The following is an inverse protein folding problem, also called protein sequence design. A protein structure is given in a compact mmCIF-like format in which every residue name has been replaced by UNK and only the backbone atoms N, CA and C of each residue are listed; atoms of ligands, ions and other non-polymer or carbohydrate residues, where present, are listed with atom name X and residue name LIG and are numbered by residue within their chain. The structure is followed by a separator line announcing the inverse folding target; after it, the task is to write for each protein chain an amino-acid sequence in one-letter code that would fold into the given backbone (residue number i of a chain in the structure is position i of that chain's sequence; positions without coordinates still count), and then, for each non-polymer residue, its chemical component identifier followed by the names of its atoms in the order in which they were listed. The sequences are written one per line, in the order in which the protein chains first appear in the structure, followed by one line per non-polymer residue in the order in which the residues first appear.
data_IF_713083266024
#
_entry.id   IF_713083266024
#
_cell.length_a   1.000
_cell.length_b   1.000
_cell.length_c   1.000
_cell.angle_alpha   90.00
_cell.angle_beta   90.00
_cell.angle_gamma   90.00
#
_symmetry.space_group_name_H-M   'P 1'
#
loop_
_entity.id
_entity.type
_entity.pdbx_description
1 polymer ?
#
# COMPACT_ATOMS: atom_id res chain seq x y z
N UNK A 1 -14.87 12.83 9.16
CA UNK A 1 -13.46 12.30 9.51
C UNK A 1 -13.26 11.14 9.00
N UNK A 2 -12.57 11.34 7.67
CA UNK A 2 -11.59 9.76 7.42
C UNK A 2 -11.17 8.93 8.57
N UNK A 3 -11.05 7.97 8.62
CA UNK A 3 -10.45 7.34 9.76
C UNK A 3 -9.04 7.14 8.71
N UNK A 4 -8.23 8.50 8.80
CA UNK A 4 -6.68 7.82 7.85
C UNK A 4 -5.97 6.87 8.48
N UNK A 5 -6.32 6.23 9.55
CA UNK A 5 -5.19 4.79 10.27
C UNK A 5 -5.71 4.33 9.89
N UNK A 6 -6.73 3.61 8.80
CA UNK A 6 -7.21 2.66 8.40
C UNK A 6 -7.93 2.69 7.32
N UNK A 7 -6.80 2.47 6.07
CA UNK A 7 -7.31 2.71 4.45
C UNK A 7 -7.85 1.31 4.14
N UNK A 8 -9.44 1.38 4.40
CA UNK A 8 -9.89 0.25 3.73
C UNK A 8 -10.27 0.23 2.23
N UNK A 9 -9.39 0.00 1.60
CA UNK A 9 -9.59 0.26 0.11
C UNK A 9 -10.09 -0.59 -1.06
N UNK A 10 -10.41 -1.19 -2.07
CA UNK A 10 -10.48 -2.15 -3.05
C UNK A 10 -9.27 -1.75 -3.82
N UNK A 11 -8.37 -2.86 -4.03
CA UNK A 11 -7.16 -3.03 -5.18
C UNK A 11 -8.36 -3.05 -6.43
N UNK A 12 -8.27 -2.08 -6.86
CA UNK A 12 -9.27 -2.02 -8.40
C UNK A 12 -8.56 -2.87 -9.73
N UNK A 13 -7.24 -3.34 -9.88
CA UNK A 13 -6.94 -3.77 -10.44
C UNK A 13 -6.75 -5.19 -10.01
N UNK A 14 -6.92 -6.03 -9.19
CA UNK A 14 -6.79 -7.56 -8.59
C UNK A 14 -8.09 -7.67 -8.25
N UNK A 15 -8.81 -6.51 -7.62
CA UNK A 15 -10.10 -6.83 -6.87
C UNK A 15 -10.07 -7.45 -5.83
N UNK A 16 -9.00 -7.28 -4.80
CA UNK A 16 -8.67 -7.66 -3.91
C UNK A 16 -9.20 -6.43 -2.71
N UNK A 17 -9.90 -6.58 -2.22
CA UNK A 17 -10.30 -5.55 -0.44
C UNK A 17 -9.63 -5.70 0.48
N UNK A 18 -9.08 -4.96 1.08
CA UNK A 18 -8.48 -5.26 2.28
C UNK A 18 -9.12 -4.68 3.52
N UNK A 19 -9.71 -5.09 4.38
CA UNK A 19 -10.25 -4.60 5.90
C UNK A 19 -9.96 -4.62 6.91
N UNK A 20 -9.65 -3.94 7.76
CA UNK A 20 -9.53 -3.67 9.25
C UNK A 20 -10.57 -3.95 10.15
N UNK A 21 -10.00 -4.80 10.70
CA UNK A 21 -11.12 -5.53 12.04
C UNK A 21 -11.35 -4.13 13.01
N UNK A 22 -12.64 -4.87 13.40
CA UNK A 22 -13.19 -3.80 15.08
C UNK A 22 -12.71 -3.30 16.32
N UNK A 23 -11.69 -3.98 16.48
CA UNK A 23 -11.28 -3.92 18.08
C UNK A 23 -10.12 -2.70 17.46
N UNK A 24 -10.33 -1.17 17.53
CA UNK A 24 -9.47 -0.06 17.26
C UNK A 24 -8.71 0.47 18.67
N UNK A 25 -9.05 0.07 19.58
CA UNK A 25 -8.35 0.75 20.57
C UNK A 25 -7.88 -0.57 21.37
N UNK A 26 -6.96 -0.06 22.28
CA UNK A 26 -6.07 -0.99 23.53
C UNK A 26 -7.13 -1.23 24.45
N UNK A 27 -6.76 -2.20 25.38
CA UNK A 27 -7.18 -2.78 26.43
C UNK A 27 -8.44 -3.36 26.56
N UNK A 28 -8.42 -4.23 25.04
CA UNK A 28 -9.37 -5.25 25.23
C UNK A 28 -8.82 -6.46 24.42
N UNK A 29 -9.42 -7.90 24.70
CA UNK A 29 -8.86 -8.85 23.85
C UNK A 29 -9.66 -8.59 22.37
N UNK A 30 -8.87 -9.12 21.76
CA UNK A 30 -9.05 -8.57 19.60
C UNK A 30 -10.59 -9.29 19.23
N UNK A 31 -10.93 -10.29 20.24
CA UNK A 31 -12.11 -11.21 19.72
C UNK A 31 -13.38 -10.05 20.37
N UNK A 32 -13.01 -9.17 21.54
CA UNK A 32 -14.11 -8.48 22.44
C UNK A 32 -14.46 -7.38 22.29
N UNK A 33 -15.08 -7.05 20.97
CA UNK A 33 -15.36 -5.85 20.22
C UNK A 33 -16.83 -5.95 20.61
N UNK A 34 -17.57 -4.69 20.68
CA UNK A 34 -18.57 -4.15 21.09
C UNK A 34 -19.81 -4.62 20.06
N UNK A 35 -19.27 -4.77 18.61
CA UNK A 35 -20.28 -5.24 17.43
C UNK A 35 -19.57 -6.69 17.43
N UNK A 36 -18.44 -7.69 17.91
CA UNK A 36 -17.70 -8.27 17.23
C UNK A 36 -17.57 -8.60 16.14
N UNK A 37 -17.40 -7.75 15.35
CA UNK A 37 -16.78 -7.87 13.78
C UNK A 37 -15.78 -8.98 13.95
N UNK A 38 -14.53 -8.73 14.47
CA UNK A 38 -13.41 -9.22 14.65
C UNK A 38 -13.67 -11.31 15.02
N UNK A 39 -14.86 -11.24 15.68
CA UNK A 39 -15.73 -12.88 15.94
C UNK A 39 -15.53 -13.45 14.62
N UNK A 40 -16.86 -12.20 14.01
CA UNK A 40 -17.38 -12.88 12.68
C UNK A 40 -16.06 -12.86 11.58
N UNK A 41 -15.41 -12.36 11.11
CA UNK A 41 -14.22 -12.58 10.63
C UNK A 41 -13.43 -13.94 11.05
N UNK A 42 -12.95 -14.19 12.10
CA UNK A 42 -12.78 -15.92 12.69
C UNK A 42 -13.61 -16.83 11.91
N UNK A 43 -14.59 -16.39 12.78
CA UNK A 43 -15.75 -17.42 12.09
C UNK A 43 -15.72 -18.01 10.24
N UNK A 44 -15.97 -16.50 9.52
CA UNK A 44 -15.70 -17.33 7.84
C UNK A 44 -14.50 -17.73 7.57
N UNK A 45 -13.65 -17.12 8.26
CA UNK A 45 -12.02 -17.25 7.37
C UNK A 45 -11.33 -19.05 7.82
N UNK A 46 -12.32 -19.39 8.88
CA UNK A 46 -12.58 -20.46 9.72
C UNK A 46 -13.47 -21.41 8.63
N UNK A 47 -14.82 -21.00 8.37
CA UNK A 47 -15.51 -21.87 7.42
C UNK A 47 -14.51 -21.87 5.86
N UNK A 48 -14.12 -20.80 5.37
CA UNK A 48 -13.26 -20.85 3.92
C UNK A 48 -12.25 -21.75 4.24
N UNK A 49 -11.48 -22.16 6.05
CA UNK A 49 -10.50 -22.86 5.69
C UNK A 49 -10.57 -24.22 5.43
N UNK A 50 -11.78 -24.56 6.14
CA UNK A 50 -12.67 -26.21 6.30
C UNK A 50 -13.01 -26.42 4.94
N UNK A 51 -13.32 -25.80 3.89
CA UNK A 51 -14.51 -25.31 2.82
C UNK A 51 -15.99 -26.12 3.04
N UNK A 52 -15.89 -25.51 4.21
CA UNK A 52 -17.53 -25.90 4.66
C UNK A 52 -18.42 -24.11 4.08
N UNK A 53 -18.61 -24.40 3.08
CA UNK A 53 -18.89 -23.22 2.40
C UNK A 53 -20.73 -22.17 2.36
N UNK A 54 -21.72 -23.69 2.82
CA UNK A 54 -23.21 -23.62 2.38
C UNK A 54 -23.65 -22.33 3.49
N UNK A 55 -22.91 -22.40 4.77
CA UNK A 55 -23.15 -21.14 6.01
C UNK A 55 -22.38 -20.13 5.43
N UNK A 56 -21.64 -19.79 4.01
CA UNK A 56 -20.84 -18.40 4.01
C UNK A 56 -21.48 -17.57 3.88
N UNK A 57 -21.78 -16.27 4.85
CA UNK A 57 -22.48 -14.95 4.39
C UNK A 57 -21.84 -14.34 3.31
N UNK A 58 -22.61 -13.71 2.53
CA UNK A 58 -22.36 -12.87 1.56
C UNK A 58 -21.93 -11.28 2.10
N UNK A 59 -20.84 -10.74 1.88
CA UNK A 59 -20.62 -9.86 2.24
C UNK A 59 -20.39 -8.45 1.30
N UNK A 60 -21.25 -7.43 1.57
CA UNK A 60 -21.68 -6.36 0.56
C UNK A 60 -21.28 -5.27 1.19
N UNK A 61 -20.28 -4.73 0.62
CA UNK A 61 -19.25 -3.79 1.00
C UNK A 61 -19.52 -2.14 0.27
N UNK A 62 -19.58 -1.24 1.24
CA UNK A 62 -20.32 0.01 1.09
C UNK A 62 -19.09 1.31 1.73
N UNK A 63 -18.85 2.27 0.78
CA UNK A 63 -18.39 3.95 1.20
C UNK A 63 -18.96 4.82 1.37
N UNK A 64 -19.18 5.58 2.67
CA UNK A 64 -19.11 6.87 2.82
C UNK A 64 -19.13 7.44 1.54
N UNK A 65 -19.84 8.69 0.77
CA UNK A 65 -19.70 9.65 -0.26
C UNK A 65 -18.78 10.51 0.36
N UNK A 66 -19.08 11.12 1.83
CA UNK A 66 -18.77 12.30 2.35
C UNK A 66 -19.99 13.29 2.32
N UNK A 67 -20.90 13.09 1.81
CA UNK A 67 -22.40 13.95 1.61
C UNK A 67 -23.36 12.95 2.62
N UNK A 68 -23.25 14.00 3.24
CA UNK A 68 -24.45 13.51 4.23
C UNK A 68 -24.28 11.77 5.00
N UNK A 69 -25.22 11.62 4.62
CA UNK A 69 -25.64 9.94 5.17
C UNK A 69 -25.95 8.66 3.61
N UNK A 70 -24.77 9.78 2.38
CA UNK A 70 -25.07 8.90 1.25
C UNK A 70 -23.82 7.77 1.68
N UNK A 71 -23.95 6.58 0.92
CA UNK A 71 -23.65 5.37 0.59
C UNK A 71 -23.67 5.17 -0.45
N UNK A 72 -22.00 5.33 -1.19
CA UNK A 72 -21.93 4.08 -2.34
C UNK A 72 -21.52 2.76 -2.20
N UNK A 73 -22.20 1.93 -3.14
CA UNK A 73 -22.11 0.24 -2.95
C UNK A 73 -21.02 -0.03 -3.95
N UNK A 74 -19.87 -0.48 -3.37
CA UNK A 74 -18.76 -1.15 -3.81
C UNK A 74 -18.62 -2.35 -4.80
N UNK A 75 -19.33 -3.74 -4.39
CA UNK A 75 -20.09 -4.79 -4.98
C UNK A 75 -19.83 -5.70 -3.62
N UNK A 76 -20.11 -7.13 -4.51
CA UNK A 76 -19.92 -8.38 -3.81
C UNK A 76 -19.03 -8.90 -3.15
N UNK A 77 -18.51 -8.98 -2.41
CA UNK A 77 -16.90 -9.92 -1.73
C UNK A 77 -17.20 -11.16 -1.01
N UNK A 78 -16.31 -12.03 -1.56
CA UNK A 78 -16.02 -13.58 -1.18
C UNK A 78 -14.66 -13.15 -0.15
N UNK A 79 -14.72 -13.73 1.05
CA UNK A 79 -14.06 -13.66 1.85
C UNK A 79 -12.59 -14.73 1.11
N UNK A 80 -11.11 -14.55 0.63
CA UNK A 80 -9.75 -14.83 0.71
C UNK A 80 -9.49 -14.33 -0.65
N UNK A 81 -8.54 -14.41 -1.25
CA UNK A 81 -8.29 -14.73 -2.75
C UNK A 81 -7.26 -15.56 -3.48
N UNK A 82 -7.43 -16.04 -4.27
CA UNK A 82 -6.50 -16.91 -5.53
C UNK A 82 -5.27 -16.89 -5.69
N UNK A 83 -4.62 -15.43 -4.96
CA UNK A 83 -3.20 -15.57 -5.42
C UNK A 83 -2.58 -14.96 -3.79
N UNK A 84 -3.51 -15.44 -2.48
CA UNK A 84 -2.84 -14.76 -1.11
C UNK A 84 -3.06 -16.64 -0.59
N UNK A 85 -1.81 -16.95 0.35
CA UNK A 85 -2.01 -18.30 0.57
C UNK A 85 -3.32 -18.24 1.77
N UNK A 86 -3.61 -19.24 2.06
CA UNK A 86 -4.40 -19.55 3.15
C UNK A 86 -4.69 -19.11 4.59
N UNK A 87 -2.61 -19.40 5.12
CA UNK A 87 -2.85 -18.57 6.12
C UNK A 87 -2.13 -17.08 6.33
N UNK A 88 -2.47 -16.30 5.16
CA UNK A 88 -2.15 -14.71 5.13
C UNK A 88 -3.39 -14.04 5.03
N UNK A 89 -4.69 -14.83 4.55
CA UNK A 89 -6.26 -14.19 4.42
C UNK A 89 -6.99 -13.58 5.49
N UNK A 90 -6.42 -13.87 6.87
CA UNK A 90 -6.54 -13.12 7.90
C UNK A 90 -5.55 -12.84 8.96
N UNK A 91 -5.04 -11.85 9.05
CA UNK A 91 -3.91 -11.94 9.63
C UNK A 91 -4.14 -11.02 11.36
N UNK A 92 -3.40 -11.08 12.72
CA UNK A 92 -3.41 -10.49 13.14
C UNK A 92 -2.10 -9.56 13.33
N UNK A 93 -2.60 -8.31 13.47
CA UNK A 93 -1.49 -7.10 13.72
C UNK A 93 -1.54 -6.66 14.74
N UNK A 94 0.09 -6.09 15.20
CA UNK A 94 -0.42 -5.70 16.44
C UNK A 94 0.00 -3.52 16.20
N UNK A 95 -0.84 -3.27 16.49
CA UNK A 95 -1.26 -1.80 16.42
C UNK A 95 -0.78 -0.71 17.53
N UNK A 96 -0.27 0.27 17.24
CA UNK A 96 -0.38 1.50 18.39
C UNK A 96 -1.00 2.60 18.43
N UNK A 97 -1.71 2.78 19.71
CA UNK A 97 -2.35 4.08 19.45
C UNK A 97 -2.33 4.84 21.09
N UNK A 98 -1.60 5.93 21.08
CA UNK A 98 -0.62 6.50 22.22
C UNK A 98 0.08 5.86 23.02
N UNK A 99 0.95 5.17 22.50
CA UNK A 99 2.01 4.61 23.07
C UNK A 99 1.81 3.46 23.61
N UNK A 100 0.64 2.92 23.28
CA UNK A 100 0.10 1.72 24.09
C UNK A 100 -0.49 0.52 22.90
N UNK A 101 0.04 -0.71 22.77
CA UNK A 101 0.19 -1.36 21.48
C UNK A 101 -1.46 -2.50 21.80
N UNK A 102 -2.03 -3.04 20.67
CA UNK A 102 -3.47 -3.85 21.06
C UNK A 102 -3.15 -4.31 19.69
N UNK A 103 -4.01 -5.40 19.55
CA UNK A 103 -4.00 -6.59 18.53
C UNK A 103 -4.97 -6.25 16.82
N UNK A 104 -5.06 -5.91 16.38
CA UNK A 104 -6.29 -6.04 14.93
C UNK A 104 -5.94 -7.12 14.00
N UNK A 105 -7.10 -7.15 13.34
CA UNK A 105 -7.26 -8.25 11.97
C UNK A 105 -7.09 -7.37 10.96
N UNK A 106 -6.47 -7.77 10.07
CA UNK A 106 -6.50 -7.44 8.66
C UNK A 106 -7.20 -8.81 7.77
N UNK A 107 -7.99 -8.29 7.48
CA UNK A 107 -8.80 -9.42 6.49
C UNK A 107 -8.38 -9.28 5.30
N UNK A 108 -8.67 -10.42 4.35
CA UNK A 108 -8.20 -9.74 2.69
C UNK A 108 -9.74 -10.55 2.00
N UNK A 109 -10.53 -9.78 1.35
CA UNK A 109 -11.73 -10.11 0.71
C UNK A 109 -11.23 -9.94 -0.65
N UNK A 110 -12.05 -10.67 -1.65
CA UNK A 110 -11.90 -10.33 -3.32
C UNK A 110 -13.65 -9.63 -3.40
N UNK A 111 -13.25 -8.97 -3.91
CA UNK A 111 -14.65 -7.87 -5.07
C UNK A 111 -15.09 -8.69 -6.46
N UNK A 112 -16.41 -9.14 -6.41
CA UNK A 112 -16.91 -10.28 -7.10
C UNK A 112 -17.01 -9.50 -8.69
N UNK A 113 -16.50 -10.51 -9.52
CA UNK A 113 -16.87 -9.80 -11.20
C UNK A 113 -18.89 -9.77 -11.16
N UNK A 114 -19.33 -8.82 -10.74
CA UNK A 114 -21.01 -9.10 -11.50
C UNK A 114 -21.46 -8.18 -11.86
N UNK A 115 -20.54 -8.03 -13.41
CA UNK A 115 -20.64 -6.50 -13.83
C UNK A 115 -22.31 -7.34 -15.09
N UNK A 116 -21.83 -8.44 -15.41
CA UNK A 116 -23.04 -8.72 -16.36
C UNK A 116 -24.37 -9.17 -15.59
N UNK A 117 -24.90 -9.58 -14.89
CA UNK A 117 -25.92 -9.60 -14.59
C UNK A 117 -26.49 -8.71 -12.95
N UNK A 118 -25.72 -8.08 -12.51
CA UNK A 118 -25.78 -7.71 -11.21
C UNK A 118 -25.88 -8.21 -9.95
N UNK A 119 -26.31 -7.28 -8.88
CA UNK A 119 -27.13 -8.75 -7.97
C UNK A 119 -28.56 -8.19 -7.82
N UNK A 120 -29.61 -9.28 -7.76
CA UNK A 120 -30.96 -9.06 -7.33
C UNK A 120 -31.09 -8.98 -6.48
N UNK A 121 -32.24 -7.98 -6.15
CA UNK A 121 -32.53 -7.58 -4.89
C UNK A 121 -33.83 -8.64 -4.30
N UNK A 122 -34.69 -10.01 -5.00
CA UNK A 122 -35.51 -10.74 -4.69
C UNK A 122 -34.02 -11.88 -4.25
N UNK A 123 -32.41 -11.50 -4.62
CA UNK A 123 -31.39 -13.08 -4.04
C UNK A 123 -31.14 -12.08 -2.54
N UNK A 124 -31.05 -11.39 -2.36
CA UNK A 124 -31.11 -10.69 -0.76
C UNK A 124 -32.19 -10.90 0.24
N UNK A 125 -33.66 -10.44 -0.27
CA UNK A 125 -34.33 -11.00 0.38
C UNK A 125 -34.22 -12.47 0.83
N UNK A 126 -34.21 -13.50 0.14
CA UNK A 126 -34.21 -14.95 -0.15
C UNK A 126 -33.22 -15.69 0.46
N UNK A 127 -31.93 -14.72 0.92
CA UNK A 127 -30.74 -14.86 2.33
C UNK A 127 -31.49 -15.27 3.60
N UNK A 128 -32.52 -13.80 3.78
CA UNK A 128 -32.92 -13.87 5.06
C UNK A 128 -34.23 -14.88 5.45
N UNK A 129 -34.99 -15.28 4.28
CA UNK A 129 -36.15 -15.64 4.24
C UNK A 129 -36.26 -17.39 3.86
N UNK A 130 -35.34 -17.32 2.87
CA UNK A 130 -34.90 -19.07 2.44
C UNK A 130 -33.40 -19.30 2.21
N UNK A 131 -32.87 -19.38 2.78
CA UNK A 131 -31.02 -19.64 2.98
C UNK A 131 -30.90 -20.49 1.62
N UNK A 132 -31.43 -21.86 1.97
CA UNK A 132 -31.51 -23.01 1.13
C UNK A 132 -31.80 -23.13 -0.24
N UNK A 133 -33.07 -21.93 -0.76
CA UNK A 133 -33.21 -21.18 -2.02
C UNK A 133 -32.47 -20.83 -2.36
N UNK A 134 -32.14 -19.95 -1.56
CA UNK A 134 -31.04 -18.50 -1.83
C UNK A 134 -29.70 -18.83 -3.45
N UNK A 135 -29.62 -19.64 -3.28
CA UNK A 135 -28.26 -20.04 -4.18
C UNK A 135 -28.84 -20.28 -5.47
N UNK A 136 -30.19 -20.60 -5.97
CA UNK A 136 -30.53 -20.64 -7.09
C UNK A 136 -30.39 -19.43 -7.87
N UNK A 137 -30.73 -18.30 -7.07
CA UNK A 137 -31.08 -16.98 -7.35
C UNK A 137 -30.31 -16.07 -7.14
N UNK A 138 -28.68 -16.21 -6.69
CA UNK A 138 -27.46 -16.34 -6.51
C UNK A 138 -26.74 -15.82 -7.80
N UNK A 139 -26.21 -14.78 -7.23
CA UNK A 139 -24.88 -14.28 -9.11
C UNK A 139 -24.27 -15.40 -9.26
N UNK A 140 -23.88 -15.83 -10.56
CA UNK A 140 -23.12 -16.62 -10.95
C UNK A 140 -21.72 -16.91 -10.31
N UNK A 141 -21.25 -16.05 -10.09
CA UNK A 141 -19.51 -15.86 -9.32
C UNK A 141 -19.82 -16.16 -7.80
N UNK A 142 -20.97 -15.92 -7.32
CA UNK A 142 -21.40 -16.58 -6.26
C UNK A 142 -21.47 -17.72 -6.21
N UNK A 143 -22.36 -18.49 -6.89
CA UNK A 143 -22.30 -19.74 -6.72
C UNK A 143 -20.91 -20.61 -7.25
N UNK A 144 -20.04 -20.20 -8.02
CA UNK A 144 -18.82 -20.24 -8.08
C UNK A 144 -18.02 -20.96 -6.84
N UNK A 145 -17.84 -19.84 -6.60
CA UNK A 145 -17.25 -19.66 -5.19
C UNK A 145 -17.69 -20.45 -4.16
N UNK A 146 -19.30 -20.77 -3.98
CA UNK A 146 -19.61 -22.12 -2.86
C UNK A 146 -19.06 -23.10 -3.02
N UNK A 147 -19.26 -23.40 -4.62
CA UNK A 147 -18.78 -24.72 -5.39
C UNK A 147 -17.23 -24.91 -5.27
N UNK A 148 -16.30 -24.00 -5.32
CA UNK A 148 -14.99 -24.29 -5.55
C UNK A 148 -14.07 -23.46 -4.62
N UNK A 149 -14.54 -22.73 -3.40
CA UNK A 149 -14.12 -22.64 -2.39
C UNK A 149 -13.07 -20.93 -2.98
N UNK A 150 -11.69 -20.95 -2.47
CA UNK A 150 -10.51 -20.06 -3.60
C UNK A 150 -10.37 -19.98 -4.78
N UNK A 151 -10.90 -21.28 -5.31
CA UNK A 151 -10.52 -21.35 -6.67
C UNK A 151 -11.44 -20.77 -7.94
N UNK A 152 -12.60 -20.77 -6.84
CA UNK A 152 -13.82 -20.35 -7.80
C UNK A 152 -14.33 -18.95 -7.67
N UNK A 153 -13.14 -18.19 -6.99
CA UNK A 153 -13.32 -16.85 -6.85
C UNK A 153 -12.92 -15.88 -8.74
N UNK A 154 -13.78 -14.86 -8.54
CA UNK A 154 -13.61 -14.80 -10.02
C UNK A 154 -13.59 -12.56 -9.77
N UNK A 155 -12.45 -12.20 -9.74
CA UNK A 155 -12.45 -10.44 -9.26
C UNK A 155 -12.99 -10.15 -9.86
N UNK A 156 -13.64 -9.21 -9.43
CA UNK A 156 -13.68 -7.75 -10.38
C UNK A 156 -12.86 -6.80 -10.60
N UNK A 157 -11.84 -7.19 -12.07
CA UNK A 157 -10.77 -6.72 -12.35
C UNK A 157 -11.18 -5.38 -13.34
N UNK A 158 -10.69 -4.72 -12.89
CA UNK A 158 -10.54 -2.83 -14.26
C UNK A 158 -8.88 -2.63 -14.15
N UNK A 159 -8.93 -2.77 -15.74
CA UNK A 159 -7.79 -2.54 -16.04
C UNK A 159 -7.53 -0.49 -15.43
N UNK A 160 -6.52 -0.50 -14.81
CA UNK A 160 -6.29 0.96 -14.52
C UNK A 160 -6.12 2.26 -15.92
N UNK A 161 -6.75 2.65 -16.04
CA UNK A 161 -6.78 4.14 -16.53
C UNK A 161 -5.50 4.80 -16.02
N UNK A 162 -4.41 4.99 -16.75
CA UNK A 162 -3.67 5.81 -16.48
C UNK A 162 -3.83 7.08 -15.77
N UNK A 163 -4.18 7.25 -14.43
CA UNK A 163 -4.46 8.19 -13.52
C UNK A 163 -2.86 8.94 -13.49
N UNK A 164 -3.04 10.46 -14.00
CA UNK A 164 -2.00 11.57 -13.48
C UNK A 164 -2.28 12.09 -12.38
N UNK A 165 -1.97 11.68 -11.12
CA UNK A 165 -2.26 12.08 -10.34
C UNK A 165 -2.08 13.80 -9.70
N UNK A 166 -3.05 14.10 -9.32
CA UNK A 166 -2.95 15.61 -9.15
C UNK A 166 -1.74 16.13 -8.34
N UNK A 167 -1.87 17.63 -7.58
CA UNK A 167 -0.46 18.03 -7.01
C UNK A 167 -1.19 18.02 -5.55
N UNK A 168 -2.45 17.67 -5.41
CA UNK A 168 -3.22 17.93 -4.14
C UNK A 168 -2.88 16.44 -3.86
N UNK A 169 -3.46 15.19 -4.82
CA UNK A 169 -3.24 14.00 -4.30
C UNK A 169 -1.84 13.83 -3.74
N UNK A 170 -0.99 13.95 -4.83
CA UNK A 170 0.57 13.74 -4.16
C UNK A 170 0.72 14.22 -2.80
N UNK A 171 0.11 15.04 -1.96
CA UNK A 171 0.35 15.46 -1.09
C UNK A 171 -0.03 15.57 -0.03
N UNK A 172 -1.62 14.75 -0.61
CA UNK A 172 -2.52 14.44 0.92
C UNK A 172 -1.67 13.37 2.19
N UNK A 173 -1.72 13.99 3.11
CA UNK A 173 -1.29 13.25 4.05
C UNK A 173 -1.68 13.45 5.14
N UNK A 174 -1.75 12.59 6.90
CA UNK A 174 -2.68 13.36 7.54
C UNK A 174 -1.45 14.36 8.80
N UNK A 175 -2.28 14.40 9.45
CA UNK A 175 -1.23 15.78 9.87
C UNK A 175 0.03 15.44 10.90
N UNK A 176 0.26 14.14 11.04
CA UNK A 176 1.20 13.63 12.01
C UNK A 176 2.37 13.37 10.49
N UNK A 177 1.60 12.21 9.67
CA UNK A 177 2.96 12.39 8.47
C UNK A 177 3.63 13.64 7.64
N UNK A 178 2.18 15.06 7.57
CA UNK A 178 2.60 16.11 7.40
C UNK A 178 3.73 16.64 8.31
N UNK A 179 3.58 16.71 9.61
CA UNK A 179 4.64 17.07 10.65
C UNK A 179 6.21 16.69 10.34
N UNK A 180 6.01 15.13 10.11
CA UNK A 180 7.21 14.25 9.56
C UNK A 180 7.56 15.05 8.41
N UNK A 181 7.29 14.46 7.34
CA UNK A 181 7.66 15.06 6.35
C UNK A 181 8.59 16.39 5.83
N UNK A 182 7.69 17.89 7.13
CA UNK A 182 8.22 18.89 7.23
C UNK A 182 9.52 19.33 7.86
N UNK A 183 9.61 18.30 9.28
CA UNK A 183 10.60 17.57 10.19
C UNK A 183 12.07 17.09 8.77
N UNK A 184 11.51 16.79 7.40
CA UNK A 184 13.07 16.51 7.17
C UNK A 184 13.30 17.07 6.03
N UNK A 185 11.87 17.90 5.37
CA UNK A 185 12.29 19.23 4.71
C UNK A 185 13.06 20.30 5.79
N UNK A 186 12.90 20.79 6.83
CA UNK A 186 13.89 21.38 7.46
C UNK A 186 15.15 21.29 7.73
N UNK A 187 15.26 19.90 8.30
CA UNK A 187 16.75 19.25 8.13
C UNK A 187 17.34 19.28 6.98
N UNK A 188 17.07 18.91 6.28
CA UNK A 188 18.09 18.82 5.13
C UNK A 188 17.94 20.18 3.81
N UNK A 189 17.14 21.11 4.67
CA UNK A 189 17.51 22.37 3.93
C UNK A 189 18.98 22.90 3.52
N UNK A 190 19.75 23.13 4.37
CA UNK A 190 21.26 23.63 3.97
C UNK A 190 21.71 22.34 3.81
N UNK A 191 21.11 20.96 3.47
CA UNK A 191 22.50 19.88 3.00
C UNK A 191 21.50 19.41 1.62
N UNK A 192 20.71 19.58 1.02
CA UNK A 192 20.00 19.19 0.04
C UNK A 192 20.73 17.27 -0.48
N UNK A 193 22.14 17.26 -0.64
CA UNK A 193 22.94 16.30 -0.55
C UNK A 193 22.41 15.45 0.47
N UNK A 194 21.97 15.65 1.38
CA UNK A 194 22.35 14.58 3.13
C UNK A 194 20.57 13.99 2.56
N UNK A 195 19.92 14.06 1.77
CA UNK A 195 18.51 13.91 1.96
C UNK A 195 18.85 12.26 1.24
N UNK A 196 19.88 12.55 0.59
CA UNK A 196 19.99 10.92 -0.49
C UNK A 196 20.39 9.94 0.29
N UNK A 197 20.43 10.11 1.88
CA UNK A 197 21.43 9.20 3.20
C UNK A 197 19.80 8.73 3.49
N UNK A 198 19.43 9.33 3.99
CA UNK A 198 17.36 9.38 4.76
C UNK A 198 16.64 8.79 3.03
N UNK A 199 16.66 9.37 1.88
CA UNK A 199 16.23 8.28 1.20
C UNK A 199 16.06 7.07 0.89
N UNK A 200 17.69 7.11 0.83
CA UNK A 200 18.42 5.56 0.49
C UNK A 200 17.59 4.18 2.33
N UNK A 201 17.51 4.92 3.08
CA UNK A 201 16.86 4.49 4.33
C UNK A 201 15.15 4.46 3.78
N UNK A 202 14.56 5.53 3.74
CA UNK A 202 13.31 5.14 3.15
C UNK A 202 13.11 4.47 2.44
N UNK A 203 13.78 3.94 1.16
CA UNK A 203 13.43 3.03 0.18
C UNK A 203 13.54 1.31 0.86
N UNK A 204 15.04 1.05 2.06
CA UNK A 204 14.58 -0.16 2.63
C UNK A 204 13.97 -0.36 3.56
N UNK A 205 12.92 0.57 4.30
CA UNK A 205 12.00 0.59 4.82
C UNK A 205 10.82 -0.10 4.13
N UNK A 206 10.36 0.81 3.30
CA UNK A 206 9.17 0.63 2.61
C UNK A 206 9.22 -1.07 1.86
N UNK A 207 10.32 -1.56 1.30
CA UNK A 207 10.37 -3.20 0.84
C UNK A 207 11.93 -3.29 0.90
N UNK A 208 12.14 -4.34 1.64
CA UNK A 208 13.56 -5.05 2.50
C UNK A 208 14.28 -5.77 0.82
N UNK A 209 13.73 -5.67 -0.12
CA UNK A 209 14.18 -6.35 -0.89
C UNK A 209 15.18 -5.20 -1.69
N UNK A 210 15.28 -3.84 -1.30
CA UNK A 210 16.12 -2.58 -2.11
C UNK A 210 17.59 -2.80 -0.89
N UNK A 211 18.53 -3.17 -1.87
CA UNK A 211 20.03 -3.14 -1.27
C UNK A 211 21.08 -3.12 -1.88
N UNK A 212 22.17 -3.07 -1.08
CA UNK A 212 23.23 -2.37 -1.89
C UNK A 212 23.24 -1.87 -2.33
N UNK A 213 23.10 -0.33 -1.48
CA UNK A 213 23.24 1.25 -1.84
C UNK A 213 24.13 1.86 -2.13
N UNK A 214 24.92 2.54 -2.96
CA UNK A 214 26.14 3.05 -3.37
C UNK A 214 26.14 4.35 -3.89
N UNK A 215 26.85 5.62 -3.16
CA UNK A 215 26.98 6.60 -3.57
C UNK A 215 27.82 6.70 -4.60
N UNK A 216 27.93 7.18 -5.83
CA UNK A 216 29.13 7.12 -7.14
C UNK A 216 29.56 8.78 -6.87
N UNK A 217 30.98 8.05 -7.08
CA UNK A 217 31.46 9.73 -7.44
C UNK A 217 31.09 10.89 -7.75
N UNK A 218 31.16 12.23 -7.56
CA UNK A 218 30.74 13.26 -8.13
C UNK A 218 30.91 13.35 -9.70
N UNK A 219 30.39 13.53 -10.62
CA UNK A 219 30.62 13.67 -12.05
C UNK A 219 31.26 15.19 -12.21
N UNK A 220 31.79 15.15 -13.02
CA UNK A 220 32.16 16.90 -14.19
C UNK A 220 31.49 17.88 -14.10
N UNK A 221 29.98 17.39 -13.64
CA UNK A 221 28.74 18.61 -13.82
C UNK A 221 28.31 18.95 -11.95
N UNK A 222 28.84 17.91 -11.10
CA UNK A 222 29.05 18.12 -9.59
C UNK A 222 28.65 17.25 -8.76
N UNK A 223 27.25 16.69 -10.15
CA UNK A 223 26.31 15.69 -9.47
C UNK A 223 26.57 14.30 -8.88
N UNK A 224 25.87 13.99 -7.79
CA UNK A 224 26.30 12.54 -7.94
C UNK A 224 24.55 11.51 -7.61
N UNK A 225 25.56 10.08 -8.06
CA UNK A 225 24.01 9.69 -8.26
C UNK A 225 23.87 8.13 -7.58
N UNK A 226 22.91 7.67 -6.79
CA UNK A 226 22.75 7.02 -6.05
C UNK A 226 22.60 5.44 -7.02
N UNK A 227 23.29 4.37 -6.85
CA UNK A 227 22.86 3.04 -7.44
C UNK A 227 22.77 2.04 -6.22
N UNK A 228 21.57 1.55 -6.45
CA UNK A 228 21.20 -0.19 -5.43
C UNK A 228 20.92 -1.08 -6.51
N UNK A 229 20.12 -1.69 -5.46
CA UNK A 229 19.96 -3.18 -6.52
C UNK A 229 18.06 -3.38 -5.70
N UNK A 230 17.21 -4.23 -6.34
CA UNK A 230 16.31 -5.08 -5.95
C UNK A 230 16.24 -6.35 -5.97
N UNK A 231 16.23 -7.34 -5.21
CA UNK A 231 16.82 -8.31 -4.68
C UNK A 231 15.57 -9.42 -4.76
N UNK A 232 15.57 -10.25 -6.12
CA UNK A 232 14.40 -11.07 -5.91
C UNK A 232 14.64 -12.15 -5.77
N UNK A 233 14.26 -13.52 -4.78
CA UNK A 233 14.61 -14.49 -4.24
C UNK A 233 13.21 -15.48 -4.21
N UNK A 234 14.07 -16.71 -4.64
CA UNK A 234 13.14 -17.88 -4.67
C UNK A 234 12.61 -18.21 -3.31
N UNK A 235 12.83 -18.10 -2.23
CA UNK A 235 12.97 -18.48 -0.80
C UNK A 235 13.57 -19.68 -0.41
N UNK A 236 14.31 -20.23 -1.40
CA UNK A 236 15.61 -20.87 -1.05
C UNK A 236 16.74 -20.48 -1.22
N UNK A 237 17.35 -21.28 -0.30
CA UNK A 237 19.03 -20.74 0.29
C UNK A 237 20.52 -20.78 -0.08
N UNK A 238 19.43 -21.87 -1.58
CA UNK A 238 20.93 -22.82 -2.37
C UNK A 238 21.06 -21.77 -3.59
N UNK A 239 20.08 -21.05 -4.03
CA UNK A 239 20.38 -20.02 -5.50
C UNK A 239 20.87 -19.15 -5.06
N UNK A 240 21.26 -18.21 -5.56
CA UNK A 240 21.85 -16.83 -5.43
C UNK A 240 20.49 -16.33 -5.77
N UNK A 241 20.01 -15.03 -5.28
CA UNK A 241 19.63 -14.47 -5.48
C UNK A 241 19.28 -13.39 -6.80
N UNK A 242 18.37 -13.27 -8.00
CA UNK A 242 18.68 -12.19 -9.24
C UNK A 242 18.43 -10.34 -8.29
N UNK A 243 19.79 -9.87 -8.54
CA UNK A 243 19.56 -8.84 -8.38
C UNK A 243 19.48 -7.73 -9.50
N UNK A 244 18.98 -7.02 -9.73
CA UNK A 244 18.35 -5.83 -10.47
C UNK A 244 18.91 -4.42 -10.12
N UNK A 245 19.43 -3.95 -10.91
CA UNK A 245 20.37 -2.34 -10.39
C UNK A 245 19.43 -1.76 -10.66
N UNK A 246 19.07 -0.62 -10.02
CA UNK A 246 18.42 0.62 -9.98
C UNK A 246 19.20 2.06 -9.64
N UNK A 247 18.65 3.18 -10.49
CA UNK A 247 19.64 4.55 -10.07
C UNK A 247 18.53 5.56 -9.33
N UNK A 248 18.53 5.53 -8.20
CA UNK A 248 18.20 6.69 -7.18
C UNK A 248 18.24 8.08 -7.60
N UNK A 249 17.30 8.79 -7.49
CA UNK A 249 17.33 10.43 -7.22
C UNK A 249 16.56 10.87 -6.65
N UNK A 250 16.84 11.23 -5.40
CA UNK A 250 16.29 11.87 -3.58
C UNK A 250 16.31 13.60 -4.67
N UNK A 251 15.21 14.18 -4.27
CA UNK A 251 14.65 15.87 -4.12
C UNK A 251 13.89 15.65 -2.35
N UNK A 252 14.79 16.73 -1.74
CA UNK A 252 14.49 17.27 -0.87
C UNK A 252 13.71 18.64 -1.38
N UNK A 253 12.53 19.01 -1.59
CA UNK A 253 11.58 20.37 -2.11
C UNK A 253 10.28 20.39 -1.41
N UNK A 254 9.55 21.51 -1.11
CA UNK A 254 9.04 22.28 -0.41
C UNK A 254 7.82 21.63 -1.48
N UNK A 255 6.26 21.98 -0.25
CA UNK A 255 4.91 21.93 -0.98
C UNK A 255 4.58 22.57 -2.55
N UNK A 256 5.30 23.19 -2.97
CA UNK A 256 5.62 24.61 -3.63
C UNK A 256 6.86 24.51 -4.87
N UNK A 257 7.37 23.08 -4.47
CA UNK A 257 8.39 23.05 -5.74
C UNK A 257 7.81 21.93 -6.14
N UNK A 258 7.80 21.85 -7.21
CA UNK A 258 7.32 20.21 -7.80
C UNK A 258 8.74 19.74 -8.42
N UNK A 259 8.69 18.22 -8.94
CA UNK A 259 9.89 17.23 -9.56
C UNK A 259 9.74 17.32 -10.50
N UNK A 260 9.76 18.54 -11.66
CA UNK A 260 9.52 18.58 -12.82
C UNK A 260 10.37 17.81 -13.72
N UNK A 261 10.12 17.89 -15.14
CA UNK A 261 10.70 16.95 -16.77
C UNK A 261 12.45 17.51 -16.61
N UNK A 262 13.09 18.58 -16.31
CA UNK A 262 14.86 18.48 -16.42
C UNK A 262 15.11 16.97 -15.33
N UNK A 263 14.68 16.93 -14.00
CA UNK A 263 15.15 16.06 -13.07
C UNK A 263 14.80 14.30 -13.28
N UNK A 264 13.56 14.40 -13.87
CA UNK A 264 12.80 13.22 -14.82
C UNK A 264 13.77 12.42 -15.51
N UNK A 265 14.06 14.01 -16.89
CA UNK A 265 14.87 13.35 -17.90
C UNK A 265 16.29 12.68 -17.19
N UNK A 266 16.26 13.48 -16.07
CA UNK A 266 18.25 13.08 -16.11
C UNK A 266 17.78 11.66 -15.31
N UNK A 267 16.91 11.42 -14.77
CA UNK A 267 16.95 9.90 -13.80
C UNK A 267 16.63 9.17 -15.54
N UNK A 268 15.74 9.17 -16.17
CA UNK A 268 15.38 8.47 -17.54
C UNK A 268 16.59 7.88 -18.25
N UNK A 269 17.89 9.26 -18.72
CA UNK A 269 18.73 8.79 -19.33
C UNK A 269 20.11 8.50 -18.28
N UNK A 270 19.77 7.72 -16.99
CA UNK A 270 20.86 7.16 -16.03
C UNK A 270 20.45 5.93 -16.47
N UNK A 271 18.97 4.85 -16.61
CA UNK A 271 18.55 4.11 -16.56
C UNK A 271 18.93 3.29 -17.81
N UNK A 272 19.67 2.31 -17.41
CA UNK A 272 20.38 1.49 -18.86
C UNK A 272 18.97 0.08 -19.32
N UNK A 273 19.46 -0.35 -19.69
CA UNK A 273 19.29 -1.66 -20.58
C UNK A 273 18.91 -2.57 -19.19
N UNK A 274 17.55 -3.12 -18.58
CA UNK A 274 17.00 -3.56 -18.41
C UNK A 274 17.14 -2.95 -16.44
N UNK A 275 17.44 -1.51 -16.17
CA UNK A 275 17.43 -1.31 -15.04
C UNK A 275 16.37 -0.62 -14.26
N UNK A 276 16.03 -0.33 -13.67
CA UNK A 276 14.55 0.95 -13.58
C UNK A 276 15.27 1.99 -12.37
N UNK A 277 14.69 3.05 -12.48
CA UNK A 277 14.74 4.14 -11.89
C UNK A 277 13.87 4.14 -10.65
N UNK A 278 14.48 4.79 -9.43
CA UNK A 278 13.44 4.92 -8.28
C UNK A 278 13.62 6.67 -7.95
N UNK A 279 12.38 7.71 -8.16
CA UNK A 279 12.23 9.11 -7.50
C UNK A 279 12.06 8.90 -6.49
N UNK A 280 12.30 10.14 -5.53
CA UNK A 280 11.68 9.99 -4.08
C UNK A 280 11.59 11.37 -4.16
N UNK A 281 11.08 11.66 -3.79
CA UNK A 281 10.58 13.54 -3.47
C UNK A 281 9.97 13.63 -1.85
N UNK A 282 10.23 14.70 -1.44
CA UNK A 282 9.35 14.81 0.13
C UNK A 282 8.40 16.29 -0.64
N UNK A 283 8.26 16.25 -2.04
CA UNK A 283 7.29 17.01 -2.65
C UNK A 283 6.40 15.81 -3.76
N UNK A 284 5.86 16.75 -4.18
CA UNK A 284 4.74 16.11 -6.33
C UNK A 284 5.80 15.54 -7.03
N UNK A 285 5.10 15.36 -7.87
CA UNK A 285 5.70 15.37 -9.53
C UNK A 285 4.92 16.12 -10.30
N UNK A 286 5.36 17.02 -11.09
CA UNK A 286 4.65 17.89 -11.89
C UNK A 286 3.81 17.26 -13.13
N UNK A 287 2.55 17.44 -13.36
CA UNK A 287 1.47 16.51 -14.57
C UNK A 287 2.42 16.02 -15.62
N UNK A 288 3.20 17.12 -16.28
CA UNK A 288 3.65 17.17 -17.93
C UNK A 288 5.11 15.59 -17.15
N UNK A 289 5.56 15.98 -16.16
CA UNK A 289 6.97 14.47 -15.93
C UNK A 289 6.39 13.30 -15.69
N UNK A 290 5.18 13.21 -14.91
CA UNK A 290 4.38 12.17 -14.67
C UNK A 290 4.02 11.40 -16.10
N UNK A 291 3.60 12.24 -16.78
CA UNK A 291 2.52 12.21 -18.17
C UNK A 291 3.66 11.26 -19.08
N UNK A 292 5.43 11.88 -19.00
CA UNK A 292 6.07 11.27 -19.72
C UNK A 292 6.41 10.01 -19.53
N UNK A 293 6.89 9.74 -18.02
CA UNK A 293 6.78 8.21 -17.84
C UNK A 293 5.97 7.56 -17.90
N UNK A 294 4.67 8.04 -17.83
CA UNK A 294 3.83 6.80 -18.36
C UNK A 294 3.50 6.54 -19.32
N UNK A 295 3.47 7.15 -20.33
CA UNK A 295 3.21 7.63 -21.49
C UNK A 295 4.17 6.95 -22.79
N UNK A 296 5.73 7.16 -21.64
CA UNK A 296 6.58 6.54 -22.72
C UNK A 296 7.28 5.01 -22.14
N UNK A 297 6.35 4.39 -21.01
CA UNK A 297 5.98 3.57 -20.38
C UNK A 297 8.42 3.47 -19.22
N UNK A 298 8.60 4.55 -18.89
CA UNK A 298 9.78 4.54 -18.23
C UNK A 298 9.65 3.63 -17.22
N UNK A 299 10.57 2.40 -16.53
CA UNK A 299 10.47 1.65 -15.58
C UNK A 299 10.83 2.41 -14.38
N UNK A 300 9.89 3.15 -13.93
CA UNK A 300 10.27 4.55 -12.59
C UNK A 300 9.38 4.44 -11.79
N UNK A 301 10.05 3.77 -10.22
CA UNK A 301 9.40 3.82 -9.29
C UNK A 301 9.16 5.60 -8.19
N UNK A 302 7.89 5.76 -8.45
CA UNK A 302 7.63 6.81 -7.51
C UNK A 302 7.51 6.87 -6.06
N UNK A 303 8.56 7.27 -5.36
CA UNK A 303 8.08 8.04 -4.19
C UNK A 303 7.94 9.43 -3.83
N UNK A 304 6.37 9.85 -3.48
CA UNK A 304 6.16 10.83 -2.73
C UNK A 304 5.65 11.15 -1.37
N UNK A 305 6.03 12.47 -1.02
CA UNK A 305 5.43 13.13 0.16
C UNK A 305 4.42 11.98 1.03
N UNK A 306 3.06 11.56 0.15
CA UNK A 306 2.07 10.74 0.75
C UNK A 306 3.16 9.76 1.09
N UNK A 307 4.09 8.65 0.12
CA UNK A 307 3.89 7.68 0.78
C UNK A 307 5.54 7.67 1.69
N UNK A 308 6.74 8.41 1.80
CA UNK A 308 7.42 8.74 2.94
C UNK A 308 6.14 9.08 4.32
N UNK A 309 5.18 9.76 4.48
CA UNK A 309 4.56 9.90 5.25
C UNK A 309 4.03 8.42 5.77
N UNK A 310 3.28 7.76 4.67
CA UNK A 310 2.98 6.51 4.98
C UNK A 310 4.54 5.16 5.37
N UNK A 311 5.28 5.44 4.98
CA UNK A 311 6.26 4.73 5.15
C UNK A 311 6.97 4.79 6.53
N UNK A 312 7.42 6.06 7.18
CA UNK A 312 7.82 6.36 8.25
C UNK A 312 6.73 6.15 9.52
N UNK A 313 5.28 6.21 8.96
CA UNK A 313 4.36 5.81 9.72
C UNK A 313 4.22 4.15 10.14
N UNK A 314 4.28 3.41 8.95
CA UNK A 314 4.30 1.97 9.34
C UNK A 314 5.59 1.55 9.86
N UNK A 315 6.73 2.05 10.51
CA UNK A 315 7.79 2.07 10.95
C UNK A 315 7.89 2.77 12.08
N UNK A 316 6.77 2.79 12.82
CA UNK A 316 6.22 3.94 13.96
C UNK A 316 7.12 4.63 14.25
N UNK A 317 7.79 5.22 13.00
CA UNK A 317 8.52 6.71 13.64
C UNK A 317 7.22 8.05 12.80
N UNK A 318 7.65 9.04 14.27
CA UNK A 318 6.65 9.42 14.44
C UNK A 318 7.32 11.16 14.47
N UNK A 319 6.86 12.38 14.73
CA UNK A 319 7.44 13.83 14.95
C UNK A 319 7.77 13.54 16.40
N UNK A 320 8.10 12.64 17.17
CA UNK A 320 8.79 13.18 18.47
C UNK A 320 9.83 12.42 18.22
N UNK A 321 10.01 10.51 17.44
CA UNK A 321 11.49 10.52 17.45
C UNK A 321 11.79 10.48 15.85
N UNK A 322 11.50 11.27 14.98
CA UNK A 322 12.29 11.84 13.53
C UNK A 322 13.45 12.29 13.55
N UNK A 323 13.67 13.39 14.73
CA UNK A 323 14.97 13.86 14.91
C UNK A 323 16.17 13.04 14.88
N UNK A 324 15.89 12.20 16.53
CA UNK A 324 16.68 11.02 16.85
C UNK A 324 16.95 10.04 14.87
N UNK A 325 15.93 9.76 13.98
CA UNK A 325 15.96 8.67 13.27
C UNK A 325 17.06 9.46 12.33
N UNK A 326 17.04 11.27 11.89
CA UNK A 326 17.81 11.82 10.90
C UNK A 326 19.17 11.67 11.29
N UNK A 327 19.15 11.94 13.01
CA UNK A 327 20.37 12.08 13.42
C UNK A 327 21.75 10.93 13.47
N UNK A 328 20.76 9.76 13.36
CA UNK A 328 21.26 7.95 13.16
C UNK A 328 21.42 7.74 11.53
N UNK A 329 20.88 8.63 10.92
CA UNK A 329 20.78 8.00 9.39
C UNK A 329 22.23 9.40 9.00
N UNK A 330 22.55 10.40 9.24
CA UNK A 330 23.53 11.43 9.37
C UNK A 330 24.83 10.50 9.85
N UNK A 331 25.16 10.35 11.29
CA UNK A 331 25.98 9.59 11.70
C UNK A 331 26.77 8.26 10.81
N UNK A 332 25.61 7.35 10.10
CA UNK A 332 26.42 6.62 9.40
C UNK A 332 26.62 7.27 8.11
N UNK A 333 26.01 8.07 7.33
CA UNK A 333 26.66 8.83 6.30
C UNK A 333 28.09 9.03 6.56
N UNK A 334 28.74 9.72 7.45
CA UNK A 334 29.78 10.27 8.26
C UNK A 334 30.81 9.49 7.97
N UNK A 335 30.29 8.32 8.95
CA UNK A 335 31.49 7.38 8.69
C UNK A 335 31.49 6.47 7.49
N UNK A 336 30.67 6.42 6.39
CA UNK A 336 31.10 6.10 4.69
C UNK A 336 31.71 7.20 4.30
N UNK A 337 31.68 8.64 4.62
CA UNK A 337 32.31 9.62 3.91
C UNK A 337 33.94 9.38 4.44
N UNK A 338 34.08 8.54 5.83
CA UNK A 338 35.42 8.42 6.09
C UNK A 338 36.34 7.67 5.62
N UNK A 339 35.53 6.29 5.54
CA UNK A 339 36.39 5.13 4.99
C UNK A 339 36.46 4.85 3.36
#
# INVERSE_FOLDING_TARGET
MEELEWLDFPDEETGVFRYYGDNRKPGNDMRNTKKKGNLLLEEVFKLLNSNNLEDMPPFFVFKKTGNGRDIQFLGLAAPGNNNISPGRDLVALWCSLNGQKFQNYEAYFTILDTKVKGISRDWIKSLSENHSASIDIAPDVWKKFISQGRDGIEALKVPKIIHIPSKYDQLQCDDEGKKCVDVIREHYKDNPYGFESCAMDLLIKMDNHFVDFNLTRPWRDGGRDVIGYYSINGGGKVNAPLKIECALKAKCYSENGGVGVKQMSRLISRIRYRQFGVLITTSYIDSQAYQEVVEDGHPILVVIATDIARILRVNSITSEDIDEYLSIIDSKRKEWEEN
#
